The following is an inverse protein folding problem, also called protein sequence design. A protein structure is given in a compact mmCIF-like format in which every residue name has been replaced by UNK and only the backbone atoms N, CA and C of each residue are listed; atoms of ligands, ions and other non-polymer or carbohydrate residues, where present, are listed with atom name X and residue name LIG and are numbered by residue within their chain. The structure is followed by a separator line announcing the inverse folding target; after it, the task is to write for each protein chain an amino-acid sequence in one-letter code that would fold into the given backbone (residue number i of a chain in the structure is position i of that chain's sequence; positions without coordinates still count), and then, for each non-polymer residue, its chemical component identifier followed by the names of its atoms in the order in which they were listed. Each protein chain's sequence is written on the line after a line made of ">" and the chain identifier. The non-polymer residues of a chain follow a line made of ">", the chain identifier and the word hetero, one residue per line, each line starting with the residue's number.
data_IF_552337655367
#
_entry.id   IF_552337655367
#
_cell.length_a   1.000
_cell.length_b   1.000
_cell.length_c   1.000
_cell.angle_alpha   90.00
_cell.angle_beta   90.00
_cell.angle_gamma   90.00
#
_symmetry.space_group_name_H-M   'P 1'
#
loop_
_entity.id
_entity.type
_entity.pdbx_description
1 polymer ?
#
# COMPACT_ATOMS: atom_id res chain seq x y z
N UNK A 1 -8.41 14.59 2.34
CA UNK A 1 -7.39 14.15 0.52
C UNK A 1 -7.18 15.75 -0.17
N UNK A 2 -8.63 16.45 -0.29
CA UNK A 2 -7.98 18.06 -1.55
C UNK A 2 -7.53 18.20 -0.71
N UNK A 3 -7.26 19.00 0.45
CA UNK A 3 -6.51 19.63 1.20
C UNK A 3 -4.78 19.91 0.72
N UNK A 4 -4.79 17.87 0.75
CA UNK A 4 -3.43 17.25 0.79
C UNK A 4 -2.95 17.55 -0.71
N UNK A 5 -4.06 17.63 -1.62
CA UNK A 5 -3.67 17.57 -3.04
C UNK A 5 -3.08 19.20 -3.18
N UNK A 6 -3.62 20.13 -2.61
CA UNK A 6 -3.93 21.82 -3.13
C UNK A 6 -2.65 21.93 -1.73
N UNK A 7 -2.46 21.26 -0.88
CA UNK A 7 -1.10 21.48 0.49
C UNK A 7 0.16 20.15 0.36
N UNK A 8 0.88 19.39 -0.49
CA UNK A 8 1.16 18.47 -0.33
C UNK A 8 2.06 18.26 0.78
N UNK A 9 2.68 16.78 1.46
CA UNK A 9 3.32 16.70 2.40
C UNK A 9 5.27 16.97 2.02
N UNK A 10 6.21 16.98 2.96
CA UNK A 10 7.34 16.89 2.36
C UNK A 10 7.43 15.09 1.86
N UNK A 11 6.46 14.16 2.18
CA UNK A 11 6.62 13.16 1.73
C UNK A 11 5.80 13.03 0.64
N UNK A 12 5.51 13.66 -0.18
CA UNK A 12 4.63 13.64 -1.45
C UNK A 12 5.56 12.98 -2.39
N UNK A 13 4.66 12.80 -3.41
CA UNK A 13 5.87 11.34 -4.66
C UNK A 13 4.87 12.15 -5.97
N UNK A 14 5.67 12.33 -7.53
CA UNK A 14 5.32 12.57 -8.39
C UNK A 14 5.37 10.85 -8.81
N UNK A 15 4.15 10.37 -9.55
CA UNK A 15 4.40 9.18 -9.76
C UNK A 15 4.11 8.97 -11.29
N UNK A 16 3.90 10.32 -11.90
CA UNK A 16 3.71 10.12 -13.24
C UNK A 16 4.72 9.52 -14.07
N UNK A 17 4.42 8.95 -14.99
CA UNK A 17 5.61 8.20 -16.06
C UNK A 17 5.87 8.86 -16.81
N UNK A 18 6.86 9.01 -17.70
CA UNK A 18 7.73 9.89 -18.17
C UNK A 18 6.75 9.60 -19.61
N UNK A 19 6.28 10.79 -20.21
CA UNK A 19 5.33 11.19 -21.36
C UNK A 19 4.19 10.19 -21.54
N UNK A 20 3.14 10.06 -19.98
CA UNK A 20 2.07 9.74 -19.80
C UNK A 20 1.34 11.11 -19.37
N UNK A 21 -0.01 10.54 -20.11
CA UNK A 21 -0.95 11.52 -19.77
C UNK A 21 -1.40 11.50 -18.32
N UNK A 22 -2.45 13.03 -18.30
CA UNK A 22 -2.94 13.09 -16.62
C UNK A 22 -2.32 13.08 -15.46
N UNK A 23 -2.60 12.84 -14.35
CA UNK A 23 -1.59 13.15 -13.09
C UNK A 23 -2.38 12.10 -12.33
N UNK A 24 -1.11 11.46 -11.79
CA UNK A 24 -0.75 10.64 -10.64
C UNK A 24 -0.24 11.23 -9.60
N UNK A 25 -1.31 11.72 -8.64
CA UNK A 25 -0.95 12.17 -6.97
C UNK A 25 -0.84 10.72 -5.86
N UNK A 26 0.37 11.33 -5.41
CA UNK A 26 0.62 10.51 -4.11
C UNK A 26 1.36 11.03 -3.47
N UNK A 27 1.19 10.60 -1.94
CA UNK A 27 1.86 11.34 -0.64
C UNK A 27 1.18 10.66 0.52
N UNK A 28 2.36 10.28 1.34
CA UNK A 28 2.47 9.26 2.57
C UNK A 28 2.64 10.04 3.94
N UNK A 29 2.76 8.74 4.78
CA UNK A 29 2.48 9.37 5.96
C UNK A 29 1.39 9.82 6.27
N UNK A 30 0.18 10.36 5.63
CA UNK A 30 -0.41 11.37 5.98
C UNK A 30 -1.02 11.66 7.45
N UNK A 31 -1.47 10.34 8.07
CA UNK A 31 -1.77 10.65 9.25
C UNK A 31 -1.38 11.44 10.25
N UNK A 32 -0.13 12.07 9.54
CA UNK A 32 1.27 12.62 10.84
C UNK A 32 0.58 13.96 11.15
N UNK A 33 -0.04 14.21 9.80
CA UNK A 33 -0.35 16.08 9.59
C UNK A 33 -1.92 16.59 8.92
N UNK A 34 -2.66 15.29 9.17
CA UNK A 34 -4.25 15.50 8.44
C UNK A 34 -4.96 14.14 9.99
N UNK A 35 -5.48 15.04 10.93
CA UNK A 35 -6.05 14.49 11.51
C UNK A 35 -7.45 13.34 11.33
N UNK A 36 -8.05 13.95 10.28
CA UNK A 36 -9.11 12.95 9.69
C UNK A 36 -8.42 11.55 9.37
N UNK A 37 -7.22 11.62 8.98
CA UNK A 37 -6.64 9.95 8.86
C UNK A 37 -5.96 9.11 9.48
N UNK A 38 -5.71 10.14 10.80
CA UNK A 38 -5.45 9.67 11.95
C UNK A 38 -6.36 9.27 12.72
N UNK A 39 -7.27 9.80 12.89
CA UNK A 39 -8.57 9.28 13.50
C UNK A 39 -9.35 7.93 12.71
N UNK A 40 -9.39 7.87 11.53
CA UNK A 40 -9.63 6.33 10.42
C UNK A 40 -8.76 5.21 11.24
N UNK A 41 -6.75 5.83 11.82
CA UNK A 41 -6.25 4.46 11.67
C UNK A 41 -6.49 4.15 13.51
N UNK A 42 -7.22 5.41 14.39
CA UNK A 42 -6.62 4.42 15.77
C UNK A 42 -8.56 4.26 16.28
N UNK A 43 -9.87 5.52 15.64
CA UNK A 43 -11.00 5.48 16.09
C UNK A 43 -11.96 4.11 14.86
N UNK A 44 -11.17 4.35 13.42
CA UNK A 44 -12.06 3.22 13.03
C UNK A 44 -12.08 1.77 13.72
N UNK A 45 -12.93 0.80 12.84
CA UNK A 45 -13.00 -0.79 12.67
C UNK A 45 -11.73 -1.25 12.25
N UNK A 46 -10.70 -0.32 11.27
CA UNK A 46 -9.65 -0.86 10.09
C UNK A 46 -8.58 -1.87 11.01
N UNK A 47 -8.34 -1.10 12.11
CA UNK A 47 -7.33 -2.12 12.85
C UNK A 47 -7.74 -3.75 13.73
N UNK A 48 -9.07 -3.85 13.83
CA UNK A 48 -9.98 -4.74 14.36
C UNK A 48 -10.04 -5.69 13.22
N UNK A 49 -10.60 -5.20 12.16
CA UNK A 49 -10.62 -6.28 11.08
C UNK A 49 -9.21 -6.84 10.02
N UNK A 50 -8.19 -6.05 10.71
CA UNK A 50 -7.12 -6.32 9.54
C UNK A 50 -6.70 -7.64 11.16
N UNK A 51 -6.60 -7.39 12.48
CA UNK A 51 -6.46 -8.03 13.70
C UNK A 51 -6.97 -9.61 12.90
N UNK A 52 -8.07 -9.54 13.23
CA UNK A 52 -8.98 -10.54 12.07
C UNK A 52 -8.58 -11.14 11.27
N UNK A 53 -7.99 -10.39 10.17
CA UNK A 53 -8.19 -11.01 8.85
C UNK A 53 -6.75 -11.48 8.86
N UNK A 54 -5.66 -11.31 9.75
CA UNK A 54 -4.21 -11.75 10.18
C UNK A 54 -4.05 -12.65 11.10
N UNK A 55 -5.35 -13.31 12.03
CA UNK A 55 -5.14 -13.58 12.97
C UNK A 55 -4.27 -13.24 14.11
N UNK A 56 -3.75 -11.46 14.18
CA UNK A 56 -2.69 -11.34 14.93
C UNK A 56 -3.46 -10.44 16.16
N UNK A 57 -3.13 -10.71 17.53
CA UNK A 57 -3.61 -10.18 18.76
C UNK A 57 -3.28 -9.03 19.15
N UNK A 58 -2.35 -8.37 18.15
CA UNK A 58 -1.67 -7.22 17.97
C UNK A 58 -1.16 -6.64 16.93
N UNK A 59 -1.85 -5.08 16.77
CA UNK A 59 -1.31 -4.86 15.46
C UNK A 59 -1.15 -3.11 15.35
N UNK A 60 0.17 -2.98 14.93
CA UNK A 60 0.73 -2.35 14.41
C UNK A 60 0.70 -1.11 13.12
N UNK A 61 0.48 0.11 12.76
CA UNK A 61 0.84 0.46 11.57
C UNK A 61 1.95 1.09 11.45
N UNK A 62 2.40 0.64 9.52
CA UNK A 62 3.36 1.00 9.22
C UNK A 62 3.67 2.09 8.89
N UNK A 63 2.15 2.41 7.56
CA UNK A 63 2.13 3.60 7.26
C UNK A 63 1.16 3.96 6.41
N UNK A 64 0.37 5.49 6.02
CA UNK A 64 -0.59 5.49 5.48
C UNK A 64 -0.17 5.99 3.66
N UNK A 65 -0.98 5.99 3.07
CA UNK A 65 -1.13 6.72 1.99
C UNK A 65 -1.93 7.15 1.22
N UNK A 66 -2.14 8.09 1.06
CA UNK A 66 -3.21 8.00 -0.12
C UNK A 66 -2.70 8.21 -1.92
N UNK A 67 -3.85 8.18 -3.12
CA UNK A 67 -3.45 8.05 -4.08
C UNK A 67 -4.21 8.72 -5.33
N UNK A 68 -3.97 9.37 -5.66
CA UNK A 68 -5.25 9.86 -6.81
C UNK A 68 -4.54 9.69 -8.47
N UNK A 69 -5.55 9.23 -9.05
CA UNK A 69 -6.08 8.86 -10.42
C UNK A 69 -6.31 9.97 -11.02
N UNK A 70 -6.22 11.11 -11.44
CA UNK A 70 -7.22 12.17 -12.56
C UNK A 70 -7.68 11.64 -13.30
N UNK A 71 -8.79 12.06 -14.23
CA UNK A 71 -9.49 11.78 -15.64
C UNK A 71 -8.26 11.48 -16.53
N UNK A 72 -8.00 10.38 -17.14
CA UNK A 72 -7.39 10.86 -18.51
C UNK A 72 -5.61 9.84 -18.11
N UNK A 73 -5.84 9.71 -16.87
CA UNK A 73 -3.88 9.16 -16.37
C UNK A 73 -3.79 8.21 -16.97
N UNK A 74 -2.29 7.87 -17.82
CA UNK A 74 -2.11 7.15 -18.42
C UNK A 74 -1.22 6.10 -18.05
N UNK A 75 -0.33 6.58 -16.50
CA UNK A 75 0.01 5.64 -15.97
C UNK A 75 -0.27 4.72 -14.98
N UNK A 76 0.03 4.18 -15.10
CA UNK A 76 -0.17 2.17 -14.30
C UNK A 76 0.30 2.67 -13.08
N UNK A 77 -0.27 1.58 -12.05
CA UNK A 77 0.27 1.03 -10.84
C UNK A 77 0.96 -0.25 -11.16
N UNK A 78 2.75 -0.52 -11.82
CA UNK A 78 2.96 -1.70 -12.26
C UNK A 78 2.59 -2.91 -11.56
N UNK A 79 2.45 -4.36 -11.94
CA UNK A 79 2.53 -5.72 -11.18
C UNK A 79 3.74 -5.58 -10.02
N UNK A 80 3.41 -5.32 -8.49
CA UNK A 80 3.98 -5.82 -7.38
C UNK A 80 3.37 -6.01 -6.43
N UNK A 81 4.48 -6.79 -5.56
CA UNK A 81 3.57 -7.01 -3.98
C UNK A 81 4.10 -5.77 -2.88
N UNK A 82 3.42 -5.65 -1.88
CA UNK A 82 4.03 -4.45 -0.96
C UNK A 82 5.33 -4.96 0.29
N UNK A 83 5.62 -6.16 0.33
CA UNK A 83 6.01 -6.57 1.61
C UNK A 83 8.12 -5.62 1.35
N UNK A 84 8.26 -5.77 0.05
CA UNK A 84 9.45 -5.77 -0.23
C UNK A 84 10.14 -3.96 -0.07
N UNK A 85 8.46 -3.46 -0.18
CA UNK A 85 8.94 -1.73 0.18
C UNK A 85 9.43 -1.07 1.14
N UNK A 86 9.06 -2.27 2.33
CA UNK A 86 9.00 -1.32 3.72
C UNK A 86 10.23 -2.32 4.56
N UNK A 87 10.61 -1.44 5.47
CA UNK A 87 12.10 -1.58 6.85
C UNK A 87 11.25 -3.24 7.71
N UNK A 88 10.76 -3.80 7.22
CA UNK A 88 9.74 -4.86 7.66
C UNK A 88 10.32 -6.50 7.85
N UNK A 89 10.55 -7.15 8.10
CA UNK A 89 10.29 -8.89 8.26
C UNK A 89 9.33 -9.94 8.92
N UNK A 90 8.81 -10.31 8.50
CA UNK A 90 7.71 -10.95 8.85
C UNK A 90 6.69 -11.27 8.02
N UNK A 91 5.88 -12.51 8.30
CA UNK A 91 4.62 -12.51 7.46
C UNK A 91 3.32 -11.66 8.04
N UNK A 92 2.81 -11.64 9.04
CA UNK A 92 1.86 -10.76 9.23
C UNK A 92 1.62 -9.69 8.94
N UNK A 93 1.59 -9.15 7.84
CA UNK A 93 1.33 -7.71 6.46
C UNK A 93 0.07 -8.05 5.84
N UNK A 94 -0.91 -6.46 6.36
CA UNK A 94 -1.82 -6.89 5.26
C UNK A 94 -1.56 -5.14 4.88
N UNK A 95 -2.63 -4.93 3.37
CA UNK A 95 -2.85 -4.03 3.28
C UNK A 95 -4.26 -3.26 3.09
N UNK A 96 -4.91 -2.43 3.67
CA UNK A 96 -6.21 -2.22 3.70
C UNK A 96 -6.11 -0.87 2.56
N UNK A 97 -6.94 -1.33 1.16
CA UNK A 97 -7.16 -0.10 0.13
C UNK A 97 -8.82 0.38 0.49
N UNK A 98 -8.98 1.42 0.68
CA UNK A 98 -10.39 2.01 0.80
C UNK A 98 -10.70 3.07 -0.36
N UNK A 99 -11.96 2.62 -1.26
CA UNK A 99 -12.24 3.70 -2.34
C UNK A 99 -12.38 4.78 -1.36
N UNK A 100 -12.29 6.27 -1.82
CA UNK A 100 -12.40 7.58 -1.42
C UNK A 100 -13.69 8.04 -2.76
N UNK A 101 -13.63 7.31 -3.60
CA UNK A 101 -13.87 8.21 -5.03
C UNK A 101 -15.00 6.37 -5.45
N UNK A 102 -16.17 6.35 -6.80
CA UNK A 102 -16.25 5.27 -7.26
C UNK A 102 -15.02 4.68 -8.43
N UNK A 103 -14.77 3.34 -7.79
CA UNK A 103 -13.69 2.80 -8.56
C UNK A 103 -14.41 1.12 -9.72
N UNK A 104 -14.21 1.96 -10.74
CA UNK A 104 -14.75 0.95 -11.83
C UNK A 104 -13.89 0.29 -12.70
N UNK A 105 -13.57 -0.96 -13.42
CA UNK A 105 -12.80 -0.84 -14.23
C UNK A 105 -11.91 0.37 -15.01
N UNK A 106 -12.59 0.84 -15.45
CA UNK A 106 -12.24 2.30 -16.21
C UNK A 106 -11.25 3.43 -15.32
N UNK A 107 -11.65 3.66 -14.42
CA UNK A 107 -11.04 4.36 -13.36
C UNK A 107 -9.72 3.90 -12.84
N UNK A 108 -9.17 2.32 -13.03
CA UNK A 108 -8.12 1.58 -12.95
C UNK A 108 -8.36 0.97 -11.47
N UNK A 109 -9.65 0.15 -11.41
CA UNK A 109 -9.79 -0.53 -10.10
C UNK A 109 -8.29 -1.42 -10.07
N UNK A 110 -8.38 -1.91 -8.51
CA UNK A 110 -6.75 -2.66 -8.47
C UNK A 110 -7.10 -4.05 -9.12
N UNK A 111 -6.14 -5.00 -9.17
CA UNK A 111 -6.32 -5.93 -9.52
C UNK A 111 -5.38 -7.11 -9.13
N UNK A 112 -5.76 -8.26 -8.85
CA UNK A 112 -5.22 -9.10 -7.60
C UNK A 112 -4.45 -10.14 -8.55
N UNK A 113 -3.44 -10.71 -7.73
CA UNK A 113 -3.08 -12.24 -8.80
C UNK A 113 -3.85 -13.13 -7.01
N UNK A 114 -4.65 -14.10 -7.69
CA UNK A 114 -5.24 -14.81 -6.74
C UNK A 114 -4.37 -15.85 -5.92
N UNK A 115 -3.80 -16.11 -5.04
CA UNK A 115 -3.39 -16.97 -3.88
C UNK A 115 -1.92 -16.42 -4.34
N UNK A 116 -1.31 -15.69 -5.09
CA UNK A 116 0.02 -15.10 -5.08
C UNK A 116 0.93 -15.08 -4.00
N UNK A 117 0.06 -14.35 -2.88
CA UNK A 117 1.06 -14.61 -1.41
C UNK A 117 1.32 -16.02 -1.00
N UNK A 118 0.80 -17.08 -1.50
CA UNK A 118 1.86 -18.49 -1.50
C UNK A 118 3.00 -19.13 -2.71
N UNK A 119 2.80 -17.97 -3.16
CA UNK A 119 3.93 -18.50 -4.33
C UNK A 119 5.94 -19.13 -3.31
N UNK A 120 5.62 -18.40 -2.11
CA UNK A 120 6.97 -18.54 -1.46
C UNK A 120 8.17 -18.09 -2.07
N UNK A 121 7.74 -16.69 -2.84
CA UNK A 121 8.63 -15.59 -3.52
C UNK A 121 8.24 -14.59 -2.85
N UNK A 122 9.60 -14.23 -2.80
CA UNK A 122 9.65 -12.74 -2.51
C UNK A 122 10.60 -11.78 -3.81
N UNK A 123 9.58 -11.76 -4.93
CA UNK A 123 10.00 -10.18 -5.87
C UNK A 123 11.01 -9.06 -5.39
N UNK A 124 11.61 -8.65 -6.55
CA UNK A 124 12.25 -7.02 -6.39
C UNK A 124 11.34 -6.31 -6.18
N UNK A 125 11.50 -5.06 -5.23
CA UNK A 125 10.62 -3.99 -5.47
C UNK A 125 10.84 -3.00 -7.00
N UNK A 126 9.58 -2.97 -7.88
CA UNK A 126 9.92 -1.75 -8.42
C UNK A 126 9.61 -0.68 -8.40
N UNK A 127 10.65 0.10 -9.25
CA UNK A 127 10.40 1.73 -9.13
C UNK A 127 9.23 2.04 -9.30
N UNK A 128 8.73 3.39 -8.87
CA UNK A 128 7.69 4.14 -9.35
C UNK A 128 8.29 5.72 -9.47
N UNK A 129 9.11 5.83 -9.55
CA UNK A 129 10.14 7.00 -10.00
C UNK A 129 10.54 6.79 -10.76
N UNK A 130 10.80 7.90 -12.25
CA UNK A 130 11.92 7.57 -13.27
C UNK A 130 13.11 7.84 -12.73
N UNK A 131 14.64 6.98 -12.74
CA UNK A 131 15.55 6.87 -12.32
C UNK A 131 16.07 6.11 -11.42
N UNK A 132 15.01 5.81 -10.36
CA UNK A 132 15.40 4.74 -8.87
C UNK A 132 15.12 3.75 -9.60
N UNK A 133 16.26 2.93 -9.11
CA UNK A 133 16.75 1.96 -9.38
C UNK A 133 16.89 0.98 -7.90
N UNK A 134 15.96 -0.22 -7.81
CA UNK A 134 16.01 -0.96 -6.51
C UNK A 134 17.33 -1.83 -6.63
N UNK A 135 18.10 -2.28 -6.19
CA UNK A 135 19.28 -2.88 -6.35
C UNK A 135 19.27 -3.96 -5.53
N UNK A 136 18.10 -4.79 -5.69
CA UNK A 136 17.80 -6.40 -4.88
C UNK A 136 18.64 -7.45 -5.55
N UNK A 137 18.89 -8.53 -4.91
CA UNK A 137 19.04 -9.89 -5.42
C UNK A 137 18.00 -10.29 -5.66
N UNK A 138 16.76 -10.18 -5.52
CA UNK A 138 15.51 -10.90 -6.04
C UNK A 138 15.25 -10.86 -7.20
N UNK A 139 14.28 -11.63 -7.38
CA UNK A 139 13.27 -12.20 -9.00
C UNK A 139 12.82 -11.02 -9.08
N UNK A 140 12.58 -10.59 -10.64
CA UNK A 140 11.57 -9.93 -10.76
C UNK A 140 10.07 -10.53 -10.29
N UNK A 141 9.43 -9.60 -10.44
CA UNK A 141 7.66 -9.90 -10.43
C UNK A 141 7.72 -10.49 -11.75
N UNK A 142 6.76 -11.53 -12.40
CA UNK A 142 6.46 -12.01 -13.07
C UNK A 142 5.91 -11.43 -14.41
N UNK A 143 6.01 -11.01 -15.45
CA UNK A 143 4.98 -10.24 -16.68
C UNK A 143 3.64 -10.85 -16.60
N UNK A 144 3.00 -10.55 -15.93
CA UNK A 144 1.34 -11.00 -15.52
C UNK A 144 0.68 -10.28 -16.63
N UNK A 145 1.22 -9.35 -17.88
CA UNK A 145 0.18 -8.72 -18.44
C UNK A 145 0.50 -9.75 -19.68
N UNK A 146 1.78 -10.48 -20.16
CA UNK A 146 2.21 -11.32 -21.45
C UNK A 146 1.51 -12.35 -20.75
N UNK A 147 1.44 -12.91 -19.51
CA UNK A 147 0.88 -14.33 -19.09
C UNK A 147 -0.48 -14.13 -18.37
N UNK A 148 -1.37 -13.39 -19.03
CA UNK A 148 -2.35 -13.67 -17.95
C UNK A 148 -3.14 -14.80 -18.15
N UNK A 149 -3.27 -15.53 -18.86
CA UNK A 149 -3.79 -16.95 -19.37
C UNK A 149 -3.41 -17.80 -18.32
N UNK A 150 -2.44 -17.82 -17.78
CA UNK A 150 -1.39 -18.47 -16.50
C UNK A 150 -1.86 -18.00 -14.85
N UNK A 151 -2.49 -17.05 -14.88
CA UNK A 151 -3.42 -16.89 -13.80
C UNK A 151 -4.80 -16.58 -13.24
N UNK A 152 -5.21 -16.60 -12.36
CA UNK A 152 -6.48 -16.16 -11.71
C UNK A 152 -6.48 -15.06 -11.09
N UNK A 153 -7.44 -14.07 -11.49
CA UNK A 153 -7.24 -12.45 -11.40
C UNK A 153 -8.53 -11.97 -10.25
N UNK A 154 -8.47 -11.52 -9.43
CA UNK A 154 -10.08 -10.75 -8.30
C UNK A 154 -9.88 -9.23 -9.04
N UNK A 155 -10.71 -9.07 -9.45
CA UNK A 155 -10.56 -7.13 -9.36
C UNK A 155 -12.03 -6.69 -9.01
N UNK A 156 -12.37 -5.97 -8.36
CA UNK A 156 -13.69 -5.54 -7.64
C UNK A 156 -14.30 -3.84 -8.46
N UNK A 157 -15.07 -3.89 -8.83
CA UNK A 157 -15.74 -2.50 -8.50
C UNK A 157 -16.51 -2.33 -7.26
N UNK A 158 -16.18 -0.86 -6.96
CA UNK A 158 -16.61 -0.56 -5.34
C UNK A 158 -17.06 1.07 -5.33
N UNK A 159 -17.81 1.15 -4.04
CA UNK A 159 -18.16 2.53 -4.06
C UNK A 159 -17.44 2.76 -2.80
N UNK A 160 -17.61 4.91 -3.15
CA UNK A 160 -16.87 5.34 -2.06
C UNK A 160 -17.19 4.16 -0.38
N UNK A 161 -16.05 4.71 0.72
CA UNK A 161 -16.42 3.82 1.43
C UNK A 161 -15.74 1.77 1.59
N UNK A 162 -16.53 1.00 0.61
CA UNK A 162 -15.61 0.30 0.13
C UNK A 162 -14.54 -0.14 0.33
N UNK A 163 -13.57 -1.07 0.99
CA UNK A 163 -12.46 -1.74 1.13
C UNK A 163 -12.04 -2.91 0.55
N UNK A 164 -10.69 -3.21 0.19
CA UNK A 164 -10.02 -4.55 0.37
C UNK A 164 -8.90 -4.80 0.85
N UNK A 165 -8.70 -6.03 1.71
CA UNK A 165 -7.55 -6.30 2.14
C UNK A 165 -7.34 -6.88 1.40
N UNK A 166 -5.58 -6.96 1.17
CA UNK A 166 -4.73 -7.89 0.69
C UNK A 166 -3.03 -7.69 1.63
N UNK A 167 -2.55 -9.51 1.75
CA UNK A 167 -1.67 -9.51 2.19
C UNK A 167 -0.31 -8.82 1.46
N UNK A 168 0.78 -8.38 2.47
CA UNK A 168 1.84 -7.78 1.90
C UNK A 168 2.68 -8.89 0.60
N UNK A 169 2.37 -10.11 0.69
CA UNK A 169 2.73 -10.68 -0.54
C UNK A 169 2.05 -10.62 -1.97
N UNK A 170 0.47 -10.25 -1.78
CA UNK A 170 -0.17 -10.84 -2.91
C UNK A 170 0.18 -9.59 -4.35
N UNK A 171 0.21 -10.49 -5.03
CA UNK A 171 0.82 -9.61 -6.46
C UNK A 171 -0.25 -8.75 -7.06
N UNK A 172 -0.35 -7.58 -6.87
CA UNK A 172 -1.18 -7.09 -7.84
C UNK A 172 -0.68 -5.50 -8.79
N UNK A 173 -1.56 -4.94 -9.04
CA UNK A 173 -1.46 -3.85 -10.04
C UNK A 173 -2.72 -3.20 -10.34
N UNK A 174 -2.69 -2.32 -11.28
CA UNK A 174 -3.60 -1.16 -11.46
C UNK A 174 -3.55 -0.60 -12.67
N UNK A 175 -4.47 -0.60 -13.77
CA UNK A 175 -4.59 0.13 -14.76
C UNK A 175 -4.27 1.73 -14.70
N UNK A 176 -4.08 2.48 -15.82
CA UNK A 176 -4.41 4.16 -15.89
C UNK A 176 -6.26 4.27 -15.40
N UNK A 177 -6.50 5.46 -15.64
CA UNK A 177 -8.01 5.74 -15.09
C UNK A 177 -7.75 6.30 -16.92
N UNK A 178 -8.82 5.61 -17.81
CA UNK A 178 -9.20 5.70 -18.67
C UNK A 178 -10.52 6.68 -18.84
N UNK A 179 -11.54 6.97 -17.80
CA UNK A 179 -12.39 7.65 -17.54
C UNK A 179 -12.08 9.20 -17.81
N UNK A 180 -12.67 10.18 -18.64
CA UNK A 180 -12.78 11.09 -18.80
C UNK A 180 -13.46 12.40 -18.07
N UNK A 181 -14.11 11.52 -16.69
CA UNK A 181 -15.52 12.65 -15.81
C UNK A 181 -14.86 12.46 -14.30
N UNK A 182 -14.37 10.81 -14.57
CA UNK A 182 -14.09 10.32 -12.81
C UNK A 182 -13.08 10.31 -12.15
N UNK A 183 -12.48 11.08 -11.15
CA UNK A 183 -11.42 11.13 -10.63
C UNK A 183 -11.51 9.60 -9.66
N UNK A 184 -10.39 9.13 -9.38
CA UNK A 184 -10.14 8.01 -8.62
C UNK A 184 -9.02 7.84 -7.35
N UNK A 185 -10.13 8.43 -6.10
CA UNK A 185 -8.88 8.37 -4.71
C UNK A 185 -9.28 7.41 -4.10
N UNK A 186 -8.07 7.07 -3.30
CA UNK A 186 -7.72 5.85 -2.39
C UNK A 186 -7.11 6.23 -1.38
N UNK A 187 -7.28 5.47 0.00
CA UNK A 187 -6.90 5.52 1.42
C UNK A 187 -6.28 4.63 1.57
N UNK A 188 -4.92 4.18 1.33
CA UNK A 188 -4.16 2.86 1.87
C UNK A 188 -3.97 2.97 3.17
N UNK A 189 -3.99 1.85 3.98
CA UNK A 189 -3.11 2.03 5.25
C UNK A 189 -2.22 1.05 5.32
N UNK A 190 -1.14 0.33 5.90
CA UNK A 190 -0.57 -1.13 5.75
C UNK A 190 -0.41 -1.36 7.65
N UNK A 191 -0.04 -2.89 7.63
CA UNK A 191 -0.50 -3.13 8.99
C UNK A 191 0.35 -4.11 8.88
N UNK A 192 1.24 -4.18 10.57
CA UNK A 192 1.84 -5.40 11.06
C UNK A 192 1.02 -6.12 12.07
N UNK A 193 1.20 -7.47 12.24
CA UNK A 193 1.08 -8.34 13.41
C UNK A 193 2.46 -8.52 14.22
N UNK A 194 2.20 -9.21 14.72
CA UNK A 194 3.05 -9.53 15.91
C UNK A 194 4.33 -10.34 15.72
N UNK A 195 4.71 -11.06 14.47
CA UNK A 195 6.24 -11.57 13.85
C UNK A 195 7.15 -10.48 13.06
N UNK A 196 6.20 -9.25 13.23
CA UNK A 196 6.58 -8.47 12.05
C UNK A 196 7.73 -7.38 13.17
N UNK A 197 9.26 -7.23 12.82
CA UNK A 197 9.97 -6.51 13.27
C UNK A 197 10.87 -5.83 12.26
N UNK A 198 11.50 -4.78 12.51
CA UNK A 198 12.17 -3.70 12.03
C UNK A 198 13.44 -4.50 11.30
N UNK A 199 13.47 -4.57 9.98
CA UNK A 199 14.42 -4.46 9.04
C UNK A 199 15.22 -3.65 8.35
N UNK A 200 15.78 -2.57 8.77
CA UNK A 200 16.30 -1.32 8.00
C UNK A 200 17.30 -2.03 6.54
N UNK A 201 16.90 -1.79 5.51
CA UNK A 201 18.04 -1.95 4.39
C UNK A 201 17.89 -1.07 3.32
N UNK A 202 19.01 -0.87 2.61
CA UNK A 202 19.01 0.22 1.74
C UNK A 202 17.87 -0.32 0.71
N UNK A 203 17.60 1.14 -0.14
CA UNK A 203 16.32 1.48 -1.38
C UNK A 203 15.36 0.70 -0.49
N UNK A 204 14.51 1.65 0.15
CA UNK A 204 13.04 0.93 0.30
C UNK A 204 12.40 2.50 0.44
N UNK A 205 11.15 2.22 -0.06
CA UNK A 205 10.32 3.36 0.82
C UNK A 205 11.04 4.19 1.99
N UNK A 206 10.94 5.22 1.63
CA UNK A 206 11.57 6.55 2.17
C UNK A 206 10.38 6.55 3.49
N UNK A 207 11.25 6.49 4.97
CA UNK A 207 10.36 6.60 5.94
C UNK A 207 10.38 7.98 6.51
N UNK A 208 9.18 8.64 7.13
CA UNK A 208 9.02 10.17 7.31
C UNK A 208 10.40 10.51 8.38
N UNK A 209 11.20 9.79 9.03
CA UNK A 209 11.57 9.84 9.80
C UNK A 209 12.31 8.76 10.67
N UNK A 210 13.70 8.71 11.03
CA UNK A 210 14.05 7.37 11.85
C UNK A 210 13.38 6.70 13.02
N UNK A 211 12.60 5.65 12.87
CA UNK A 211 11.93 5.04 13.71
C UNK A 211 12.60 5.19 15.36
N UNK A 212 14.09 5.13 15.57
CA UNK A 212 14.18 5.24 16.76
C UNK A 212 14.36 3.81 17.55
N UNK A 213 14.25 2.59 16.93
CA UNK A 213 14.59 1.18 17.27
C UNK A 213 15.51 0.65 16.34
N UNK A 214 16.11 -0.38 16.70
CA UNK A 214 17.02 -1.64 16.69
C UNK A 214 16.53 -2.20 15.59
N UNK A 215 17.35 -2.64 14.03
CA UNK A 215 16.73 -3.87 14.01
C UNK A 215 16.61 -4.91 14.34
N UNK A 216 15.63 -5.87 14.25
CA UNK A 216 14.99 -7.23 14.75
C UNK A 216 14.16 -6.87 16.34
N UNK A 217 14.03 -5.04 16.69
CA UNK A 217 12.60 -4.97 17.40
C UNK A 217 11.91 -5.03 16.87
N UNK A 218 10.72 -5.10 17.42
CA UNK A 218 9.17 -5.26 17.18
C UNK A 218 8.87 -3.81 16.71
N UNK A 219 8.11 -3.12 16.18
CA UNK A 219 7.02 -2.19 15.42
C UNK A 219 6.83 -0.91 16.43
N UNK A 220 7.56 -0.75 17.68
CA UNK A 220 6.41 -0.59 18.87
C UNK A 220 7.36 0.62 18.93
N UNK A 221 6.74 1.92 18.17
CA UNK A 221 7.14 3.70 18.70
C UNK A 221 6.71 4.42 17.78
N UNK A 222 6.39 5.43 18.13
CA UNK A 222 6.12 6.67 17.36
C UNK A 222 5.42 6.77 15.90
N UNK A 223 6.35 6.69 15.32
CA UNK A 223 6.64 6.54 13.81
C UNK A 223 6.08 4.86 13.34
N UNK A 224 5.63 3.94 14.26
CA UNK A 224 5.03 2.70 14.05
C UNK A 224 3.89 2.14 15.64
N UNK A 225 3.25 3.00 15.79
CA UNK A 225 2.17 2.84 16.58
C UNK A 225 1.92 1.69 16.66
N UNK A 226 1.32 1.44 18.09
CA UNK A 226 0.37 -0.10 18.17
C UNK A 226 -1.03 0.76 18.17
N UNK A 227 -1.93 -0.14 17.54
CA UNK A 227 -3.27 0.34 17.22
C UNK A 227 -4.13 -0.57 18.01
N UNK A 228 -4.27 -1.69 18.08
CA UNK A 228 -4.81 -2.74 18.98
C UNK A 228 -3.40 -3.31 19.50
N UNK A 229 -3.93 -3.88 20.76
CA UNK A 229 -3.70 -5.24 21.42
C UNK A 229 -4.35 -5.83 22.48
N UNK A 230 -4.70 -6.69 21.93
CA UNK A 230 -5.84 -7.68 22.49
C UNK A 230 -4.69 -8.77 23.73
N UNK A 231 -5.36 -9.27 24.73
CA UNK A 231 -4.82 -10.05 25.40
C UNK A 231 -4.43 -11.45 24.86
N UNK A 232 -3.20 -11.90 24.79
CA UNK A 232 -2.79 -12.85 24.48
C UNK A 232 -3.76 -13.86 24.58
N UNK A 233 -4.59 -14.82 23.82
CA UNK A 233 -5.01 -16.19 24.08
C UNK A 233 -4.51 -16.83 24.75
N UNK A 234 -4.11 -17.15 26.05
CA UNK A 234 -3.59 -18.32 26.96
C UNK A 234 -4.14 -19.49 26.10
#
# INVERSE_FOLDING_TARGET
>A
MDQNIVQPSTMVRDINESGGTGNFFGDTFVCHHIAGFRSFIFDSPAADVVSACMGSSRVNLIFDQILAKEPGTSTRTAWHHDAPYWPVAGDMIATVWVALDPVTYDTGAVEYVKGSHRWGKRFAAVSFSPGETYHESLEPVPDIDNQRDAYDFACFEMVPGDCTIHHGLTVHGAPGNSSSRVRRRAYITRWAGEDVTYKPRPNLQRMLRDPGIEAGQRLDCDLFPVVREGLAKR
#
